data_IF_901423830946
#
_entry.id   IF_901423830946
#
_cell.length_a   1.000
_cell.length_b   1.000
_cell.length_c   1.000
_cell.angle_alpha   90.00
_cell.angle_beta   90.00
_cell.angle_gamma   90.00
#
_symmetry.space_group_name_H-M   'P 1'
#
loop_
_entity.id
_entity.type
_entity.pdbx_description
1 polymer ?
#
# COMPACT_ATOMS: atom_id res chain seq x y z
N UNK A 1 -25.26 -7.52 13.45
CA UNK A 1 -23.99 -7.70 13.61
C UNK A 1 -23.05 -7.87 12.16
N UNK A 2 -24.00 -8.61 11.29
CA UNK A 2 -22.85 -8.57 9.59
C UNK A 2 -22.77 -7.08 9.01
N UNK A 3 -23.41 -5.88 9.44
CA UNK A 3 -23.36 -4.40 8.81
C UNK A 3 -22.03 -4.14 9.81
N UNK A 4 -21.25 -4.31 10.85
CA UNK A 4 -20.23 -4.06 11.49
C UNK A 4 -19.49 -4.51 10.60
N UNK A 5 -19.59 -5.93 10.83
CA UNK A 5 -18.41 -6.97 9.29
C UNK A 5 -17.92 -6.73 8.37
N UNK A 6 -19.24 -5.98 6.99
CA UNK A 6 -19.14 -5.12 5.96
C UNK A 6 -18.31 -3.94 6.14
N UNK A 7 -18.12 -3.32 7.12
CA UNK A 7 -17.82 -2.04 7.13
C UNK A 7 -16.48 -2.37 7.50
N UNK A 8 -15.87 -3.41 8.84
CA UNK A 8 -14.33 -3.55 9.42
C UNK A 8 -13.80 -4.22 7.76
N UNK A 9 -14.19 -4.85 6.71
CA UNK A 9 -13.67 -5.66 5.74
C UNK A 9 -12.53 -4.71 4.69
N UNK A 10 -13.49 -4.25 4.26
CA UNK A 10 -12.15 -2.79 3.53
C UNK A 10 -11.11 -1.68 4.50
N UNK A 11 -11.71 -1.87 5.67
CA UNK A 11 -10.47 -1.11 6.90
C UNK A 11 -9.65 -2.57 6.90
N UNK A 12 -9.57 -3.81 7.50
CA UNK A 12 -8.51 -5.29 7.49
C UNK A 12 -7.80 -4.73 5.97
N UNK A 13 -8.69 -4.96 4.96
CA UNK A 13 -7.91 -4.96 3.61
C UNK A 13 -6.76 -4.02 3.23
N UNK A 14 -7.35 -2.90 3.74
CA UNK A 14 -6.08 -1.47 3.83
C UNK A 14 -4.90 -1.67 4.03
N UNK A 15 -5.22 -2.32 5.65
CA UNK A 15 -3.88 -2.51 6.91
C UNK A 15 -2.97 -3.29 6.06
N UNK A 16 -3.89 -4.90 5.65
CA UNK A 16 -2.89 -5.80 5.05
C UNK A 16 -2.17 -5.21 4.25
N UNK A 17 -2.68 -4.15 2.92
CA UNK A 17 -2.17 -3.27 2.05
C UNK A 17 -1.11 -2.66 2.62
N UNK A 18 -1.23 -1.60 3.48
CA UNK A 18 0.21 -0.98 4.13
C UNK A 18 1.07 -2.00 4.62
N UNK A 19 0.68 -2.75 5.29
CA UNK A 19 2.04 -3.64 5.81
C UNK A 19 2.48 -4.48 4.60
N UNK A 20 2.16 -4.98 3.66
CA UNK A 20 2.71 -5.33 2.58
C UNK A 20 3.99 -4.04 1.74
N UNK A 21 2.79 -3.10 1.80
CA UNK A 21 3.89 -2.36 1.08
C UNK A 21 5.45 -1.72 1.64
N UNK A 22 4.64 -1.63 2.99
CA UNK A 22 5.69 -1.37 4.41
C UNK A 22 7.30 -2.37 4.32
N UNK A 23 6.25 -3.70 4.29
CA UNK A 23 7.65 -5.06 4.26
C UNK A 23 8.59 -4.98 2.74
N UNK A 24 7.78 -4.17 1.73
CA UNK A 24 8.25 -4.14 0.15
C UNK A 24 9.14 -2.79 0.06
N UNK A 25 8.93 -1.93 0.87
CA UNK A 25 9.97 -0.88 1.63
C UNK A 25 11.15 -1.41 2.00
N UNK A 26 10.69 -1.64 3.12
CA UNK A 26 12.15 -2.33 4.12
C UNK A 26 12.41 -3.36 3.15
N UNK A 27 12.46 -4.31 1.93
CA UNK A 27 12.75 -5.35 1.41
C UNK A 27 13.69 -4.13 0.78
N UNK A 28 13.75 -3.09 0.25
CA UNK A 28 14.83 -2.15 -0.87
C UNK A 28 15.38 -2.01 0.01
N UNK A 29 15.61 -1.46 1.00
CA UNK A 29 16.46 -1.17 2.21
C UNK A 29 17.74 -2.16 2.93
N UNK A 30 17.07 -3.13 3.01
CA UNK A 30 17.79 -4.19 3.67
C UNK A 30 19.47 -4.87 2.97
N UNK A 31 18.78 -4.60 1.36
CA UNK A 31 20.01 -5.36 0.61
C UNK A 31 21.26 -4.38 0.31
N UNK A 32 21.04 -3.10 0.56
CA UNK A 32 22.47 -1.92 0.66
C UNK A 32 23.10 -1.89 1.76
N UNK A 33 22.68 -2.76 2.89
CA UNK A 33 23.48 -3.00 4.04
C UNK A 33 24.06 -4.38 4.19
N UNK A 34 23.45 -5.17 3.47
CA UNK A 34 24.71 -6.65 3.22
C UNK A 34 25.49 -6.55 2.59
N UNK A 35 25.61 -5.63 1.28
CA UNK A 35 26.55 -5.18 0.42
C UNK A 35 28.13 -5.05 1.48
N UNK A 36 27.64 -3.98 2.57
CA UNK A 36 29.43 -3.61 3.23
C UNK A 36 29.89 -4.47 3.50
N UNK A 37 29.37 -6.27 3.99
CA UNK A 37 29.92 -7.13 4.87
C UNK A 37 30.27 -8.52 3.45
N UNK A 38 29.79 -8.78 2.95
CA UNK A 38 29.78 -10.14 1.82
C UNK A 38 31.12 -9.72 1.02
N UNK A 39 31.60 -8.92 0.94
CA UNK A 39 33.03 -9.19 -0.21
C UNK A 39 34.05 -9.89 0.11
N UNK A 40 33.81 -10.56 1.74
CA UNK A 40 35.66 -10.51 1.30
C UNK A 40 35.38 -12.25 1.74
N UNK A 41 34.43 -13.28 1.37
CA UNK A 41 34.68 -14.76 0.85
C UNK A 41 34.01 -15.27 -0.33
N UNK A 42 34.98 -16.37 -0.95
CA UNK A 42 34.92 -16.84 -2.15
C UNK A 42 33.51 -17.62 -2.43
N UNK A 43 32.24 -17.26 -1.68
CA UNK A 43 30.79 -17.60 -1.87
C UNK A 43 29.99 -16.49 -2.69
N UNK A 44 30.48 -15.77 -3.09
CA UNK A 44 30.51 -14.18 -4.36
C UNK A 44 29.59 -14.82 -4.98
N UNK A 45 29.64 -16.00 -5.74
CA UNK A 45 28.79 -15.82 -6.91
C UNK A 45 27.47 -16.39 -6.67
N UNK A 46 27.15 -16.99 -5.67
CA UNK A 46 25.66 -17.60 -5.15
C UNK A 46 25.16 -16.58 -5.11
N UNK A 47 25.59 -15.65 -3.95
CA UNK A 47 24.56 -14.32 -3.39
C UNK A 47 24.32 -13.45 -4.22
N UNK A 48 25.68 -13.25 -5.48
CA UNK A 48 25.27 -12.49 -6.18
C UNK A 48 24.23 -12.72 -7.14
N UNK A 49 24.04 -14.49 -7.52
CA UNK A 49 22.77 -14.57 -8.31
C UNK A 49 21.25 -14.61 -7.12
N UNK A 50 21.41 -14.66 -6.16
CA UNK A 50 20.34 -14.59 -5.25
C UNK A 50 19.89 -13.02 -5.42
N UNK A 51 20.89 -12.19 -5.23
CA UNK A 51 20.49 -10.14 -5.38
C UNK A 51 19.54 -10.40 -6.91
N UNK A 52 20.41 -10.70 -7.91
CA UNK A 52 20.34 -10.50 -9.14
C UNK A 52 18.51 -10.85 -9.24
N UNK A 53 18.48 -12.09 -8.44
CA UNK A 53 16.96 -12.17 -8.76
C UNK A 53 15.99 -11.58 -8.17
N UNK A 54 16.24 -11.27 -6.93
CA UNK A 54 15.45 -10.30 -6.21
C UNK A 54 15.25 -9.26 -6.61
N UNK A 55 16.43 -8.47 -7.07
CA UNK A 55 16.31 -7.21 -7.52
C UNK A 55 15.38 -7.30 -9.22
N UNK A 56 15.07 -8.36 -9.75
CA UNK A 56 14.40 -8.64 -10.77
C UNK A 56 13.00 -9.05 -10.27
N UNK A 57 12.42 -9.51 -9.10
CA UNK A 57 11.53 -9.73 -9.02
C UNK A 57 10.11 -8.46 -7.85
N UNK A 58 11.76 -7.83 -6.77
CA UNK A 58 10.86 -6.69 -6.27
C UNK A 58 9.94 -5.80 -7.13
N UNK A 59 10.49 -4.72 -8.77
CA UNK A 59 9.43 -3.82 -9.12
C UNK A 59 8.64 -4.74 -9.57
N UNK A 60 8.26 -6.19 -10.30
CA UNK A 60 6.81 -6.81 -10.34
C UNK A 60 5.85 -6.80 -9.56
N UNK A 61 6.54 -6.97 -8.05
CA UNK A 61 5.74 -6.94 -6.40
C UNK A 61 4.81 -5.79 -6.28
N UNK A 62 6.02 -4.24 -6.52
CA UNK A 62 5.71 -3.21 -5.95
C UNK A 62 4.60 -2.47 -7.12
N UNK A 63 4.81 -3.23 -8.36
CA UNK A 63 3.44 -2.83 -9.72
C UNK A 63 2.65 -3.49 -9.27
N UNK A 64 2.09 -4.62 -8.96
CA UNK A 64 1.48 -5.32 -8.49
C UNK A 64 0.29 -4.85 -7.35
N UNK A 65 1.46 -4.27 -6.23
CA UNK A 65 0.59 -3.53 -5.22
C UNK A 65 0.23 -2.51 -5.64
N UNK A 66 0.49 -1.26 -6.60
CA UNK A 66 0.24 0.07 -6.82
C UNK A 66 -0.88 -0.23 -7.48
N UNK A 67 -0.77 -1.53 -8.11
CA UNK A 67 -2.97 -2.09 -8.88
C UNK A 67 -3.78 -1.96 -7.95
N UNK A 68 -3.42 -3.31 -7.29
CA UNK A 68 -3.86 -3.63 -5.81
C UNK A 68 -4.83 -2.51 -4.96
N UNK A 69 -3.68 -1.42 -4.84
CA UNK A 69 -4.45 -0.38 -4.55
C UNK A 69 -5.24 0.56 -5.03
N UNK A 70 -5.10 0.63 -6.64
CA UNK A 70 -5.87 1.22 -7.54
C UNK A 70 -7.04 1.12 -7.45
N UNK A 71 -7.30 -0.16 -7.33
CA UNK A 71 -8.06 -1.41 -7.86
C UNK A 71 -9.18 -0.86 -6.96
N UNK A 72 -8.64 -1.14 -5.42
CA UNK A 72 -9.20 -0.67 -4.11
C UNK A 72 -9.58 0.24 -4.20
N UNK A 73 -8.93 1.40 -4.57
CA UNK A 73 -9.15 3.12 -4.10
C UNK A 73 -10.46 3.35 -5.23
N UNK A 74 -11.04 2.39 -6.18
CA UNK A 74 -11.61 2.80 -7.09
C UNK A 74 -12.90 2.14 -6.90
N UNK A 75 -12.71 1.16 -6.51
CA UNK A 75 -13.59 -0.24 -5.75
C UNK A 75 -14.93 1.03 -4.81
N UNK A 76 -13.60 1.95 -3.77
CA UNK A 76 -14.14 2.02 -2.40
C UNK A 76 -14.94 3.38 -2.56
N UNK A 77 -14.00 4.00 -3.66
CA UNK A 77 -14.50 5.63 -4.25
C UNK A 77 -16.28 5.36 -4.97
N UNK A 78 -16.36 4.74 -5.83
CA UNK A 78 -17.47 3.82 -6.43
C UNK A 78 -18.56 4.24 -5.30
N UNK A 79 -18.04 3.39 -4.15
CA UNK A 79 -19.34 3.56 -3.01
C UNK A 79 -19.24 4.23 -2.57
N UNK A 80 -18.74 5.23 -1.87
CA UNK A 80 -18.50 6.43 -1.26
C UNK A 80 -19.11 7.50 -2.30
N UNK A 81 -19.61 7.26 -3.29
CA UNK A 81 -20.12 8.22 -4.41
C UNK A 81 -19.24 9.59 -4.13
N UNK A 82 -17.58 8.85 -4.85
CA UNK A 82 -16.48 10.21 -5.13
C UNK A 82 -16.78 9.18 -6.42
N UNK A 83 -15.05 10.26 -7.12
CA UNK A 83 -14.91 10.27 -7.91
C UNK A 83 -13.79 9.20 -8.12
N UNK A 84 -14.44 8.48 -8.86
CA UNK A 84 -13.32 6.74 -9.29
C UNK A 84 -12.21 6.88 -9.93
N UNK A 85 -11.90 7.38 -10.98
CA UNK A 85 -11.20 7.39 -11.84
C UNK A 85 -10.15 8.38 -11.59
N UNK A 86 -10.35 9.60 -10.42
CA UNK A 86 -9.73 10.33 -9.37
C UNK A 86 -8.55 9.43 -8.77
N UNK A 87 -9.72 9.19 -8.09
CA UNK A 87 -8.93 8.11 -6.65
C UNK A 87 -8.16 6.91 -7.26
N UNK A 88 -8.36 6.36 -8.40
CA UNK A 88 -7.63 5.24 -8.89
C UNK A 88 -6.40 5.63 -9.63
N UNK A 89 -5.99 7.05 -10.59
CA UNK A 89 -5.06 7.39 -10.77
C UNK A 89 -4.38 7.71 -9.74
N UNK A 90 -4.91 8.25 -8.64
CA UNK A 90 -4.02 8.65 -7.38
C UNK A 90 -3.39 7.69 -6.32
N UNK A 91 -4.13 6.06 -6.60
CA UNK A 91 -4.01 5.25 -5.89
C UNK A 91 -2.64 4.14 -7.13
N UNK A 92 -2.68 4.77 -8.16
CA UNK A 92 -1.32 3.69 -9.21
C UNK A 92 -0.07 5.20 -8.98
N UNK A 93 -0.42 6.15 -8.69
CA UNK A 93 0.40 7.15 -8.79
C UNK A 93 1.27 7.38 -7.44
N UNK A 94 0.49 7.60 -6.55
CA UNK A 94 1.22 7.92 -5.12
C UNK A 94 0.88 6.31 -3.64
N UNK A 95 0.48 5.62 -4.66
CA UNK A 95 0.29 4.18 -4.17
C UNK A 95 -0.72 4.64 -2.44
N UNK A 96 0.60 4.31 -1.20
CA UNK A 96 0.05 4.37 -0.07
C UNK A 96 -0.43 5.61 0.45
N UNK A 97 0.04 7.07 -0.13
CA UNK A 97 0.19 8.23 0.40
C UNK A 97 -1.42 8.12 -0.47
N UNK A 98 -2.45 7.67 -1.55
CA UNK A 98 -3.31 8.21 -1.88
C UNK A 98 -4.55 6.62 -0.94
N UNK A 99 -4.23 6.30 -0.18
CA UNK A 99 -5.04 6.00 0.75
C UNK A 99 -4.77 6.61 1.85
N UNK A 100 -3.74 6.90 2.74
CA UNK A 100 -3.90 8.00 3.55
C UNK A 100 -4.64 9.04 3.22
N UNK A 101 -4.79 9.73 1.93
CA UNK A 101 -5.44 11.19 1.87
C UNK A 101 -7.09 10.75 1.71
N UNK A 102 -7.06 9.44 1.21
CA UNK A 102 -8.60 8.67 1.24
C UNK A 102 -9.68 8.76 2.78
N UNK A 103 -8.48 8.13 3.70
CA UNK A 103 -8.99 7.68 5.18
C UNK A 103 -8.97 9.62 5.90
N UNK A 104 -8.17 10.49 5.61
CA UNK A 104 -8.19 11.81 6.34
C UNK A 104 -9.42 12.09 5.78
N UNK A 105 -10.12 12.74 4.09
CA UNK A 105 -10.45 12.85 3.93
C UNK A 105 -12.39 12.59 4.97
N UNK A 106 -12.23 10.85 4.75
CA UNK A 106 -13.00 10.22 5.23
C UNK A 106 -13.41 10.94 7.18
N UNK A 107 -12.53 10.81 7.24
CA UNK A 107 -12.42 11.11 8.93
C UNK A 107 -12.89 12.51 9.15
N UNK A 108 -12.39 13.38 8.58
CA UNK A 108 -12.36 14.84 8.30
C UNK A 108 -14.64 15.01 8.50
N UNK A 109 -15.23 14.21 7.17
CA UNK A 109 -16.48 14.74 6.84
C UNK A 109 -17.30 13.94 7.71
N UNK A 110 -17.22 12.82 8.61
CA UNK A 110 -17.50 12.34 9.67
C UNK A 110 -17.79 12.73 10.76
N UNK A 111 -16.78 14.00 10.80
CA UNK A 111 -16.41 15.05 12.38
C UNK A 111 -17.21 15.98 11.95
N UNK A 112 -17.48 16.52 10.87
CA UNK A 112 -18.20 17.99 10.43
C UNK A 112 -19.62 17.13 10.79
N UNK A 113 -20.43 16.29 10.29
CA UNK A 113 -21.38 15.72 10.83
C UNK A 113 -21.67 15.38 12.15
N UNK A 114 -21.27 15.15 12.67
CA UNK A 114 -21.57 15.05 14.28
C UNK A 114 -21.27 16.34 14.92
N UNK A 115 -20.91 17.48 14.78
CA UNK A 115 -20.67 18.71 14.85
C UNK A 115 -22.13 19.23 14.39
N UNK A 116 -22.50 19.04 13.42
CA UNK A 116 -23.85 19.57 12.97
C UNK A 116 -25.05 18.61 13.87
N UNK A 117 -25.04 16.99 13.97
CA UNK A 117 -26.00 16.95 14.17
C UNK A 117 -26.12 17.45 15.54
N UNK A 118 -25.11 17.48 16.60
CA UNK A 118 -25.11 18.52 17.90
C UNK A 118 -25.91 19.81 18.10
N UNK A 119 -25.79 20.86 16.76
CA UNK A 119 -26.75 21.95 16.81
C UNK A 119 -27.77 21.28 17.01
#
# INVERSE_FOLDING_TARGET
MKDKLIKLFPMLLAIVLVISMLASAVFRFLPRKLQGNVIESGSQIEAMWLYARLCLLQPIIVVFLQIAVATWLFIKAKRDNKNKWLWALLGLGFGLLAVATYYVIEIHKKISLIEENKK
#
